data_IF_551300674216
#
_entry.id   IF_551300674216
#
_cell.length_a   1.000
_cell.length_b   1.000
_cell.length_c   1.000
_cell.angle_alpha   90.00
_cell.angle_beta   90.00
_cell.angle_gamma   90.00
#
_symmetry.space_group_name_H-M   'P 1'
#
loop_
_entity.id
_entity.type
_entity.pdbx_description
1 polymer ?
#
# COMPACT_ATOMS: atom_id res chain seq x y z
N UNK A 1 24.39 -21.98 -18.69
CA UNK A 1 23.72 -22.37 -17.48
C UNK A 1 23.15 -21.14 -16.89
N UNK A 2 21.78 -21.35 -17.29
CA UNK A 2 21.13 -19.91 -16.16
C UNK A 2 21.17 -19.70 -15.17
N UNK A 3 21.27 -18.46 -14.38
CA UNK A 3 21.40 -19.28 -13.33
C UNK A 3 19.86 -18.51 -12.35
N UNK A 4 19.06 -19.68 -11.83
CA UNK A 4 17.89 -19.28 -11.03
C UNK A 4 17.85 -18.53 -9.67
N UNK A 5 17.37 -17.65 -10.02
CA UNK A 5 16.99 -16.70 -8.94
C UNK A 5 16.69 -17.16 -7.78
N UNK A 6 17.27 -16.93 -6.49
CA UNK A 6 17.14 -17.71 -5.24
C UNK A 6 16.18 -16.80 -4.45
N UNK A 7 14.63 -17.51 -4.58
CA UNK A 7 13.89 -16.99 -3.86
C UNK A 7 14.18 -16.20 -2.02
N UNK A 8 13.72 -14.91 -2.69
CA UNK A 8 14.15 -13.72 -1.34
C UNK A 8 13.31 -14.46 -0.34
N UNK A 9 13.46 -14.59 1.08
CA UNK A 9 12.47 -14.47 2.06
C UNK A 9 11.58 -13.76 1.85
N UNK A 10 10.19 -14.07 2.07
CA UNK A 10 9.54 -12.82 2.38
C UNK A 10 9.53 -12.09 3.43
N UNK A 11 10.17 -11.16 3.80
CA UNK A 11 10.67 -10.04 4.59
C UNK A 11 9.28 -9.37 4.96
N UNK A 12 8.74 -9.68 5.50
CA UNK A 12 7.52 -8.67 5.75
C UNK A 12 7.64 -7.30 6.09
N UNK A 13 7.61 -6.24 5.95
CA UNK A 13 8.18 -5.12 6.72
C UNK A 13 7.72 -4.95 8.33
N UNK A 14 8.43 -4.23 8.86
CA UNK A 14 8.43 -4.50 10.42
C UNK A 14 7.55 -3.35 10.76
N UNK A 15 7.21 -3.20 12.08
CA UNK A 15 6.35 -2.03 12.35
C UNK A 15 7.25 -0.56 12.37
N UNK A 16 8.10 -0.99 12.76
CA UNK A 16 9.73 0.42 12.49
C UNK A 16 9.85 1.08 11.47
N UNK A 17 10.20 -0.10 10.59
CA UNK A 17 10.58 0.30 9.07
C UNK A 17 9.46 0.77 8.57
N UNK A 18 7.93 0.36 8.76
CA UNK A 18 6.94 1.12 8.24
C UNK A 18 6.96 2.50 8.54
N UNK A 19 7.08 2.67 9.81
CA UNK A 19 7.45 4.08 10.45
C UNK A 19 8.27 5.11 10.05
N UNK A 20 9.62 4.81 9.99
CA UNK A 20 10.35 5.50 9.69
C UNK A 20 10.05 6.02 8.01
N UNK A 21 9.94 5.00 7.21
CA UNK A 21 9.23 5.67 5.97
C UNK A 21 8.11 6.15 6.09
N UNK A 22 6.89 6.69 6.67
CA UNK A 22 6.18 7.59 6.74
C UNK A 22 6.57 8.91 7.37
N UNK A 23 7.03 8.66 8.30
CA UNK A 23 8.17 10.35 8.92
C UNK A 23 9.24 11.33 7.80
N UNK A 24 9.97 10.28 7.18
CA UNK A 24 10.71 10.79 6.10
C UNK A 24 10.00 11.17 4.65
N UNK A 25 8.41 10.72 4.15
CA UNK A 25 7.67 11.03 3.68
C UNK A 25 7.07 12.48 4.12
N UNK A 26 6.77 12.93 5.22
CA UNK A 26 6.41 13.54 5.97
C UNK A 26 7.25 14.64 6.39
N UNK A 27 8.41 14.23 6.34
CA UNK A 27 9.77 15.66 6.44
C UNK A 27 9.93 16.01 4.93
N UNK A 28 9.54 15.37 3.78
CA UNK A 28 9.49 15.81 2.34
C UNK A 28 8.56 16.65 1.74
N UNK A 29 7.76 16.54 2.97
CA UNK A 29 5.95 17.33 2.43
C UNK A 29 4.73 17.19 1.79
N UNK A 30 5.14 15.73 1.88
CA UNK A 30 4.34 14.50 1.32
C UNK A 30 2.98 14.57 2.40
N UNK A 31 1.82 14.78 2.28
CA UNK A 31 0.65 14.55 3.10
C UNK A 31 0.18 12.83 2.76
N UNK A 32 0.56 12.22 3.56
CA UNK A 32 0.26 10.74 3.50
C UNK A 32 -0.98 10.50 3.98
N UNK A 33 -1.37 9.67 2.72
CA UNK A 33 -3.12 9.14 2.94
C UNK A 33 -2.95 7.83 3.26
N UNK A 34 -1.66 6.82 3.40
CA UNK A 34 -1.90 5.67 3.83
C UNK A 34 -0.59 4.67 3.34
N UNK A 35 -0.35 3.74 3.23
CA UNK A 35 0.68 2.88 3.10
C UNK A 35 0.21 1.64 2.47
N UNK A 36 1.06 0.85 1.29
CA UNK A 36 0.65 -0.44 1.09
C UNK A 36 1.72 -1.15 0.99
N UNK A 37 2.15 -2.50 1.79
CA UNK A 37 3.09 -3.51 1.63
C UNK A 37 2.61 -4.47 0.42
N UNK A 38 3.53 -4.59 -0.25
CA UNK A 38 3.47 -5.90 -1.33
C UNK A 38 3.95 -7.27 -0.90
N UNK A 39 3.56 -8.28 -1.55
CA UNK A 39 4.18 -9.59 -0.97
C UNK A 39 5.52 -9.55 -1.15
N UNK A 40 6.10 -9.10 -2.50
CA UNK A 40 8.16 -9.00 -2.22
C UNK A 40 8.56 -8.11 -0.97
N UNK A 41 7.96 -7.13 -0.24
CA UNK A 41 8.09 -6.52 1.08
C UNK A 41 8.69 -5.36 0.12
N UNK A 42 7.95 -4.82 -0.32
CA UNK A 42 8.02 -3.54 -0.58
C UNK A 42 6.87 -2.62 -0.01
N UNK A 43 7.50 -1.09 0.49
CA UNK A 43 6.63 -0.49 1.05
C UNK A 43 6.12 0.91 -0.07
N UNK A 44 5.19 1.28 -0.35
CA UNK A 44 4.74 2.33 -0.68
C UNK A 44 3.59 3.13 -0.08
N UNK A 45 4.33 4.63 -0.22
CA UNK A 45 3.74 5.64 0.55
C UNK A 45 2.45 6.20 -0.74
N UNK A 46 1.15 6.24 0.21
CA UNK A 46 0.31 6.63 -1.00
C UNK A 46 0.03 8.44 -0.45
N UNK A 47 0.35 8.63 -1.12
CA UNK A 47 0.00 10.33 -0.31
C UNK A 47 -1.68 10.67 -1.11
N UNK A 48 -2.10 11.80 0.13
CA UNK A 48 -3.55 11.48 0.38
C UNK A 48 -4.33 11.63 -0.98
N UNK A 49 -4.24 12.51 -1.56
CA UNK A 49 -4.76 12.53 -3.33
C UNK A 49 -5.06 11.27 -4.18
N UNK A 50 -3.70 10.70 -4.00
CA UNK A 50 -3.69 9.05 -4.63
C UNK A 50 -4.18 8.02 -3.81
N UNK A 51 -4.93 8.27 -2.77
CA UNK A 51 -5.41 7.11 -1.88
C UNK A 51 -6.74 7.31 -1.50
N UNK A 52 -7.49 8.71 -1.77
CA UNK A 52 -8.94 9.08 -1.83
C UNK A 52 -9.09 8.48 -3.04
N UNK A 53 -8.90 8.67 -4.72
CA UNK A 53 -8.71 7.49 -5.72
C UNK A 53 -8.87 6.05 -5.36
N UNK A 54 -7.67 5.74 -4.26
CA UNK A 54 -8.15 4.17 -4.37
C UNK A 54 -9.04 3.68 -3.59
N UNK A 55 -9.59 4.49 -2.53
CA UNK A 55 -11.19 4.29 -1.50
C UNK A 55 -12.45 4.37 -2.65
N UNK A 56 -11.97 4.72 -3.95
CA UNK A 56 -13.38 5.03 -4.72
C UNK A 56 -13.81 3.62 -5.50
N UNK A 57 -12.85 2.72 -5.04
CA UNK A 57 -13.85 1.11 -5.85
C UNK A 57 -14.67 1.15 -5.59
N UNK A 58 -16.03 1.46 -5.61
CA UNK A 58 -17.37 0.64 -5.24
C UNK A 58 -16.91 -0.96 -5.28
N UNK A 59 -17.20 -1.67 -4.03
CA UNK A 59 -17.50 -2.79 -3.61
C UNK A 59 -18.54 -3.09 -4.37
N UNK A 60 -18.70 -4.22 -5.21
CA UNK A 60 -20.43 -4.92 -5.99
C UNK A 60 -21.10 -5.47 -4.93
N UNK A 61 -20.57 -5.86 -3.47
CA UNK A 61 -21.68 -5.74 -2.77
C UNK A 61 -22.67 -4.45 -2.13
N UNK A 62 -21.72 -3.22 -2.45
CA UNK A 62 -22.36 -1.98 -1.78
C UNK A 62 -23.12 -1.21 -3.12
N UNK A 63 -22.95 -2.08 -4.32
CA UNK A 63 -23.89 -1.37 -5.20
C UNK A 63 -25.10 -2.11 -5.28
N UNK A 64 -24.65 -3.47 -5.00
CA UNK A 64 -26.29 -4.40 -4.95
C UNK A 64 -26.71 -4.17 -3.91
N UNK A 65 -26.22 -3.67 -2.57
CA UNK A 65 -27.02 -3.01 -1.45
C UNK A 65 -27.83 -1.76 -2.04
N UNK A 66 -27.18 -0.93 -2.79
CA UNK A 66 -27.91 0.28 -3.82
C UNK A 66 -29.25 -0.01 -4.45
N UNK A 67 -29.31 -1.11 -4.66
CA UNK A 67 -30.53 -1.43 -6.43
C UNK A 67 -31.19 -2.51 -5.10
N UNK A 68 -31.44 -2.17 -3.53
CA UNK A 68 -32.49 -2.65 -3.35
C UNK A 68 -33.19 -4.37 -3.13
N UNK A 69 -32.08 -4.98 -3.33
CA UNK A 69 -32.04 -6.61 -3.54
C UNK A 69 -31.11 -7.36 -1.97
#
# INVERSE_FOLDING_TARGET
MTAVPKPRARHYATKAKVRSYIETARELGVKVGGFEVTPDGTIRILAEQAARSATGASNAYDDWKREGN
#
